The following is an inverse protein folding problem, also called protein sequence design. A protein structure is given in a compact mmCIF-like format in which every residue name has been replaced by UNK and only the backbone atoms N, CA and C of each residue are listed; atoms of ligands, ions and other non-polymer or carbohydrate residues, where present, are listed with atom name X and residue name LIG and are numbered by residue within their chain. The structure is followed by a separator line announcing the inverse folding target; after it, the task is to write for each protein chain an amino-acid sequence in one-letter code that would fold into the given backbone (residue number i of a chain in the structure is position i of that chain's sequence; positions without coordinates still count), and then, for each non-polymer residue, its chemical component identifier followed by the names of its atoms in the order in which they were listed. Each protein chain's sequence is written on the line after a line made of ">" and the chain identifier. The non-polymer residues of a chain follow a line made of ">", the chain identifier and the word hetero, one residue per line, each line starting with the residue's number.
data_IF_210247109775
#
_entry.id   IF_210247109775
#
_cell.length_a   1.000
_cell.length_b   1.000
_cell.length_c   1.000
_cell.angle_alpha   90.00
_cell.angle_beta   90.00
_cell.angle_gamma   90.00
#
_symmetry.space_group_name_H-M   'P 1'
#
loop_
_entity.id
_entity.type
_entity.pdbx_description
1 polymer ?
#
# COMPACT_ATOMS: atom_id res chain seq x y z
N UNK A 1 -11.77 27.35 9.83
CA UNK A 1 -11.93 26.80 10.75
C UNK A 1 -10.94 24.97 10.71
N UNK A 2 -10.12 24.72 12.20
CA UNK A 2 -9.43 23.94 12.01
C UNK A 2 -9.97 22.28 11.65
N UNK A 3 -9.56 21.46 10.76
CA UNK A 3 -10.14 19.87 10.23
C UNK A 3 -9.58 19.13 11.17
N UNK A 4 -10.50 18.19 12.32
CA UNK A 4 -10.11 17.13 12.69
C UNK A 4 -10.12 15.63 12.11
N UNK A 5 -8.44 15.06 12.31
CA UNK A 5 -8.46 13.78 11.23
C UNK A 5 -7.28 13.25 12.06
N UNK A 6 -7.05 11.70 11.94
CA UNK A 6 -5.98 11.06 12.31
C UNK A 6 -4.99 10.95 10.93
N UNK A 7 -4.08 9.86 11.40
CA UNK A 7 -3.27 9.13 9.93
C UNK A 7 -3.43 7.26 9.78
N UNK A 8 -4.39 6.86 10.72
CA UNK A 8 -4.95 5.65 10.10
C UNK A 8 -5.50 5.17 11.46
N UNK A 9 -5.74 3.73 11.49
CA UNK A 9 -6.05 2.73 12.55
C UNK A 9 -5.75 1.51 12.46
N UNK A 10 -5.84 0.92 13.36
CA UNK A 10 -5.16 -0.53 13.69
C UNK A 10 -5.95 -1.52 12.41
N UNK A 11 -5.17 -2.14 11.96
CA UNK A 11 -5.78 -2.89 10.52
C UNK A 11 -6.33 -4.68 11.28
N UNK A 12 -5.69 -4.86 12.08
CA UNK A 12 -5.60 -6.54 12.16
C UNK A 12 -6.97 -6.97 12.34
N UNK A 13 -7.95 -6.07 12.87
CA UNK A 13 -9.01 -6.37 13.47
C UNK A 13 -9.08 -6.51 14.89
N UNK A 14 -10.82 -6.53 15.80
CA UNK A 14 -10.47 -6.57 17.20
C UNK A 14 -10.03 -7.84 18.15
N UNK A 15 -10.20 -8.91 16.93
CA UNK A 15 -10.16 -10.22 17.30
C UNK A 15 -9.56 -10.99 16.38
N UNK A 16 -8.36 -10.44 15.76
CA UNK A 16 -7.24 -10.87 14.95
C UNK A 16 -8.34 -11.01 13.69
N UNK A 17 -9.05 -10.52 13.08
CA UNK A 17 -9.96 -11.22 11.90
C UNK A 17 -8.99 -11.30 10.89
N UNK A 18 -7.79 -10.10 10.33
CA UNK A 18 -7.32 -10.30 9.16
C UNK A 18 -6.40 -11.36 9.16
N UNK A 19 -5.72 -11.39 10.54
CA UNK A 19 -4.72 -12.65 10.47
C UNK A 19 -5.17 -13.97 10.05
N UNK A 20 -6.70 -14.23 10.65
CA UNK A 20 -6.94 -16.29 10.62
C UNK A 20 -7.64 -16.07 9.05
N UNK A 21 -7.75 -14.62 8.42
CA UNK A 21 -8.60 -14.49 7.03
C UNK A 21 -6.79 -14.57 6.15
N UNK A 22 -6.02 -14.16 6.37
CA UNK A 22 -4.37 -14.70 5.75
C UNK A 22 -4.12 -15.73 5.82
N UNK A 23 -3.93 -16.21 7.03
CA UNK A 23 -3.42 -17.61 7.41
C UNK A 23 -4.58 -18.66 6.58
N UNK A 24 -5.81 -18.50 6.28
CA UNK A 24 -7.09 -19.41 5.38
C UNK A 24 -6.60 -19.08 4.03
N UNK A 25 -6.04 -17.79 3.71
CA UNK A 25 -6.14 -17.41 2.16
C UNK A 25 -4.68 -18.67 1.52
N UNK A 26 -3.37 -18.11 2.57
CA UNK A 26 -2.09 -18.25 2.21
C UNK A 26 -1.80 -19.94 2.43
N UNK A 27 -3.13 -20.67 3.48
CA UNK A 27 -2.95 -22.17 3.43
C UNK A 27 -4.19 -22.74 2.69
N UNK A 28 -4.65 -21.89 1.76
CA UNK A 28 -5.63 -22.51 0.48
C UNK A 28 -6.71 -22.73 1.15
N UNK A 29 -7.05 -22.38 2.36
CA UNK A 29 -8.91 -22.94 3.05
C UNK A 29 -9.34 -21.70 2.80
N UNK A 30 -9.20 -20.38 2.23
CA UNK A 30 -10.33 -19.22 1.79
C UNK A 30 -10.11 -18.66 0.45
N UNK A 31 -10.51 -18.01 -0.15
CA UNK A 31 -10.29 -17.64 -1.28
C UNK A 31 -9.87 -16.23 -1.33
N UNK A 32 -9.40 -15.40 -2.65
CA UNK A 32 -9.19 -14.03 -2.40
C UNK A 32 -10.61 -13.45 -2.16
N UNK A 33 -11.60 -13.64 -2.87
CA UNK A 33 -12.67 -12.88 -2.32
C UNK A 33 -12.68 -12.73 -1.18
N UNK A 34 -13.24 -14.11 -0.46
CA UNK A 34 -13.15 -13.95 1.45
C UNK A 34 -12.39 -13.05 1.88
N UNK A 35 -11.46 -13.25 1.39
CA UNK A 35 -9.91 -12.10 2.05
C UNK A 35 -10.27 -10.69 2.00
N UNK A 36 -10.34 -10.60 0.97
CA UNK A 36 -10.95 -9.13 0.38
C UNK A 36 -12.25 -8.70 0.69
N UNK A 37 -13.05 -9.27 0.57
CA UNK A 37 -14.49 -8.94 1.87
C UNK A 37 -14.06 -8.66 3.33
N UNK A 38 -13.66 -9.47 3.67
CA UNK A 38 -13.22 -8.89 5.40
C UNK A 38 -12.51 -8.26 5.31
N UNK A 39 -11.41 -7.63 4.94
CA UNK A 39 -10.68 -6.73 4.18
C UNK A 39 -11.53 -5.75 4.23
N UNK A 40 -12.45 -5.19 3.53
CA UNK A 40 -13.56 -4.30 3.56
C UNK A 40 -14.76 -4.30 4.63
N UNK A 41 -14.79 -5.35 5.07
CA UNK A 41 -15.60 -5.27 6.49
C UNK A 41 -14.86 -4.62 8.08
N UNK A 42 -13.96 -4.88 7.67
CA UNK A 42 -12.57 -4.25 9.00
C UNK A 42 -12.56 -2.21 8.35
N UNK A 43 -12.32 -2.10 7.04
CA UNK A 43 -11.76 -1.28 6.82
C UNK A 43 -13.51 -0.14 7.03
N UNK A 44 -15.01 -0.70 7.05
CA UNK A 44 -16.26 0.12 7.41
C UNK A 44 -16.08 0.10 8.74
N UNK A 45 -15.93 -1.17 9.39
CA UNK A 45 -15.51 -0.84 10.78
C UNK A 45 -14.64 0.54 11.62
N UNK A 46 -13.27 0.76 10.71
CA UNK A 46 -12.59 0.89 11.46
C UNK A 46 -13.10 2.94 11.08
N UNK A 47 -13.75 2.80 9.77
CA UNK A 47 -14.09 4.07 9.03
C UNK A 47 -15.60 4.30 10.81
N UNK A 48 -16.08 3.87 10.49
CA UNK A 48 -17.50 4.13 11.73
C UNK A 48 -16.79 4.46 13.19
N UNK A 49 -15.41 4.22 13.44
CA UNK A 49 -15.37 4.96 15.23
C UNK A 49 -14.56 6.26 14.65
N UNK A 50 -14.18 6.33 12.98
CA UNK A 50 -13.83 7.26 12.87
C UNK A 50 -14.86 8.68 12.28
N UNK A 51 -16.33 8.22 12.15
CA UNK A 51 -16.88 9.43 11.66
C UNK A 51 -17.61 10.53 12.43
N UNK A 52 -16.94 10.82 13.75
CA UNK A 52 -16.93 11.49 14.39
C UNK A 52 -16.08 12.87 14.15
N UNK A 53 -15.14 12.39 13.06
CA UNK A 53 -14.01 12.84 12.28
C UNK A 53 -14.36 14.25 11.64
N UNK A 54 -13.65 14.69 11.25
CA UNK A 54 -13.92 15.83 9.90
C UNK A 54 -13.39 15.53 8.23
N UNK A 55 -12.58 14.33 8.75
CA UNK A 55 -11.94 13.50 7.66
C UNK A 55 -11.47 12.00 7.78
N UNK A 56 -11.55 11.24 7.18
CA UNK A 56 -11.64 9.65 7.35
C UNK A 56 -9.93 9.33 7.21
N UNK A 57 -9.14 8.54 7.44
CA UNK A 57 -8.12 7.96 6.70
C UNK A 57 -8.14 7.04 5.70
N UNK A 58 -7.52 7.08 4.73
CA UNK A 58 -7.75 5.97 3.85
C UNK A 58 -6.56 5.57 3.00
N UNK A 59 -6.22 4.33 2.98
CA UNK A 59 -5.24 4.10 2.28
C UNK A 59 -3.59 3.70 3.38
N UNK A 60 -4.15 3.42 4.82
CA UNK A 60 -3.34 3.43 5.80
C UNK A 60 -3.55 1.97 6.49
N UNK A 61 -5.13 1.49 5.48
CA UNK A 61 -5.28 -0.22 5.79
C UNK A 61 -4.40 -0.68 4.91
N UNK A 62 -3.36 -2.08 5.15
CA UNK A 62 -2.99 -2.72 4.45
C UNK A 62 -3.18 -3.99 4.76
N UNK A 63 -3.20 -5.24 3.26
CA UNK A 63 -2.95 -7.03 3.96
C UNK A 63 -1.93 -6.77 4.84
N UNK A 64 -0.64 -6.67 4.42
CA UNK A 64 0.67 -6.93 5.40
C UNK A 64 1.50 -5.92 5.98
N UNK A 65 1.64 -5.42 5.01
CA UNK A 65 2.50 -4.02 5.34
C UNK A 65 2.12 -2.82 4.35
N UNK A 66 2.30 -1.07 5.09
CA UNK A 66 1.73 -0.19 4.22
C UNK A 66 3.13 0.48 3.30
N UNK A 67 4.27 -0.56 3.75
CA UNK A 67 5.54 0.06 2.54
C UNK A 67 5.56 -0.60 1.87
N UNK A 68 5.23 -1.85 2.01
CA UNK A 68 4.97 -2.98 0.36
C UNK A 68 3.73 -1.97 -0.42
N UNK A 69 2.58 -2.03 0.03
CA UNK A 69 1.72 -1.45 -0.38
C UNK A 69 2.14 -0.29 -1.35
N UNK A 70 3.26 0.48 -0.74
CA UNK A 70 3.64 1.60 -1.63
C UNK A 70 4.16 1.24 -2.30
N UNK A 71 5.50 0.23 -2.42
CA UNK A 71 5.90 -0.25 -3.34
C UNK A 71 5.15 -0.80 -4.42
N UNK A 72 4.28 -1.56 -4.06
CA UNK A 72 3.40 -1.68 -5.31
C UNK A 72 2.41 -1.10 -6.17
N UNK A 73 2.25 -0.08 -5.16
CA UNK A 73 1.72 1.52 -6.02
C UNK A 73 2.60 1.96 -7.05
N UNK A 74 3.75 2.17 -6.63
CA UNK A 74 5.12 2.46 -7.03
C UNK A 74 5.34 1.89 -8.42
N UNK A 75 5.17 0.62 -8.85
CA UNK A 75 5.44 -0.45 -9.57
C UNK A 75 6.73 -0.90 -9.07
N UNK A 76 7.38 -0.67 -7.52
CA UNK A 76 9.05 -1.07 -7.38
C UNK A 76 8.60 -2.66 -7.09
N UNK A 77 9.11 -3.46 -7.86
CA UNK A 77 8.96 -4.89 -7.51
C UNK A 77 10.49 -5.48 -7.42
N UNK A 78 10.62 -6.07 -6.57
CA UNK A 78 11.62 -6.64 -6.67
C UNK A 78 12.10 -7.48 -7.76
N UNK A 79 13.69 -7.53 -8.62
CA UNK A 79 13.69 -8.48 -9.92
C UNK A 79 13.21 -9.91 -9.89
N UNK A 80 13.20 -10.35 -8.93
CA UNK A 80 12.88 -11.86 -8.40
C UNK A 80 11.78 -12.19 -8.36
N UNK A 81 10.60 -11.31 -8.11
CA UNK A 81 9.21 -11.21 -8.08
C UNK A 81 8.45 -10.31 -9.65
N UNK A 82 9.00 -9.61 -10.27
CA UNK A 82 8.93 -9.16 -11.50
C UNK A 82 7.87 -9.86 -12.42
N UNK A 83 8.30 -10.95 -12.44
CA UNK A 83 8.19 -12.21 -14.19
C UNK A 83 6.85 -12.88 -13.54
N UNK A 84 6.27 -12.45 -12.35
CA UNK A 84 5.33 -13.31 -12.28
C UNK A 84 3.98 -13.33 -12.67
N UNK A 85 3.55 -14.31 -13.34
CA UNK A 85 2.17 -14.24 -14.19
C UNK A 85 1.02 -14.90 -13.75
N UNK A 86 1.33 -15.03 -12.27
CA UNK A 86 -0.09 -15.14 -11.92
C UNK A 86 -0.80 -13.77 -10.93
N UNK A 87 -1.90 -14.10 -10.06
CA UNK A 87 -2.14 -13.17 -9.34
C UNK A 87 -1.59 -11.88 -8.82
N UNK A 88 -1.51 -10.72 -8.52
CA UNK A 88 -1.81 -9.57 -8.33
C UNK A 88 -0.83 -9.62 -6.25
N UNK A 89 -1.92 -10.07 -6.02
CA UNK A 89 -2.23 -10.07 -4.41
C UNK A 89 -1.02 -11.72 -4.08
N UNK A 90 -1.36 -12.80 -4.71
CA UNK A 90 -0.32 -13.49 -4.52
C UNK A 90 1.25 -13.28 -4.38
N UNK A 91 1.67 -12.68 -5.98
CA UNK A 91 2.81 -11.77 -5.43
C UNK A 91 3.04 -11.24 -5.06
N UNK A 92 1.91 -9.88 -4.27
CA UNK A 92 2.19 -9.21 -2.79
C UNK A 92 2.61 -9.75 -1.46
N UNK A 93 1.91 -10.87 -1.62
CA UNK A 93 2.60 -11.92 -0.36
C UNK A 93 3.57 -12.97 -0.53
N UNK A 94 4.19 -13.13 -1.91
CA UNK A 94 5.48 -13.80 -2.10
C UNK A 94 6.64 -12.75 -1.93
N UNK A 95 6.21 -11.32 -2.56
CA UNK A 95 7.57 -10.76 -1.91
C UNK A 95 7.52 -10.34 -0.43
N UNK A 96 6.50 -10.40 0.30
CA UNK A 96 6.23 -10.12 1.73
C UNK A 96 7.18 -11.49 2.43
N UNK A 97 6.68 -12.41 2.12
CA UNK A 97 6.77 -14.27 2.74
C UNK A 97 7.95 -15.05 2.15
N UNK A 98 8.09 -14.93 1.08
CA UNK A 98 8.56 -15.72 0.12
C UNK A 98 7.75 -16.47 -0.64
N UNK A 99 6.54 -16.79 -0.44
CA UNK A 99 5.06 -17.68 -0.68
C UNK A 99 4.17 -17.29 -0.72
N UNK A 100 3.20 -17.49 -1.21
CA UNK A 100 1.68 -17.32 -1.26
C UNK A 100 0.82 -18.89 -1.47
N UNK A 101 -0.36 -18.93 -2.34
CA UNK A 101 -0.91 -20.19 -2.10
C UNK A 101 0.05 -21.55 -2.57
N UNK A 102 0.34 -21.16 -3.64
CA UNK A 102 1.55 -22.05 -4.30
C UNK A 102 2.68 -22.30 -3.69
N UNK A 103 2.89 -22.81 -2.91
CA UNK A 103 4.65 -22.98 -2.32
C UNK A 103 5.29 -23.54 -3.38
N UNK A 104 5.32 -24.06 -4.96
CA UNK A 104 6.21 -24.30 -6.02
C UNK A 104 6.89 -23.03 -6.51
N UNK A 105 6.15 -22.14 -5.98
CA UNK A 105 6.51 -20.51 -6.98
C UNK A 105 7.19 -19.72 -5.92
N UNK A 106 7.67 -20.46 -4.67
CA UNK A 106 8.32 -19.74 -3.79
C UNK A 106 9.72 -18.99 -4.39
N UNK A 107 9.84 -17.50 -3.37
CA UNK A 107 11.30 -16.44 -3.56
C UNK A 107 11.87 -16.35 -2.26
N UNK A 108 12.73 -15.69 -2.61
CA UNK A 108 13.44 -14.96 -1.30
C UNK A 108 12.33 -14.31 -0.82
N UNK A 109 11.57 -14.17 0.44
CA UNK A 109 11.40 -12.60 1.08
C UNK A 109 12.20 -11.63 1.15
N UNK A 110 11.36 -9.93 0.73
CA UNK A 110 12.01 -8.98 1.09
C UNK A 110 12.65 -8.86 2.73
N UNK A 111 13.70 -8.24 2.60
CA UNK A 111 13.60 -7.86 4.28
C UNK A 111 12.81 -7.40 5.27
N UNK A 112 12.78 -7.54 6.20
CA UNK A 112 11.94 -6.44 7.47
C UNK A 112 12.87 -6.33 8.82
N UNK A 113 12.29 -4.89 8.79
CA UNK A 113 13.02 -4.66 9.37
C UNK A 113 11.60 -3.53 10.65
N UNK A 114 12.31 -3.32 11.75
CA UNK A 114 11.85 -2.26 12.41
C UNK A 114 11.52 -0.31 12.04
N UNK A 115 9.94 -0.51 12.00
CA UNK A 115 9.94 1.11 11.76
C UNK A 115 10.42 1.80 12.84
N UNK A 116 11.31 2.59 13.03
CA UNK A 116 12.27 3.31 13.60
C UNK A 116 12.62 2.73 15.14
N UNK A 117 12.11 3.17 16.05
CA UNK A 117 12.37 2.69 17.45
C UNK A 117 10.81 2.19 17.97
N UNK A 118 9.89 1.76 17.39
CA UNK A 118 8.75 0.98 17.42
C UNK A 118 9.06 -0.38 17.26
N UNK A 119 7.86 -0.90 17.86
CA UNK A 119 7.75 -2.48 17.38
C UNK A 119 7.15 -3.07 16.24
N UNK A 120 6.90 -1.77 15.09
CA UNK A 120 5.62 -1.94 13.88
C UNK A 120 7.29 -2.53 13.01
N UNK A 121 7.25 -3.63 12.29
CA UNK A 121 8.28 -3.58 11.38
C UNK A 121 7.36 -3.68 9.63
N UNK A 122 8.27 -3.41 8.85
CA UNK A 122 7.86 -3.30 7.61
C UNK A 122 8.86 -3.71 6.72
N UNK A 123 8.61 -3.88 5.24
CA UNK A 123 9.10 -4.37 4.62
C UNK A 123 9.89 -3.64 3.74
N UNK A 124 11.31 -4.08 3.44
CA UNK A 124 12.28 -3.02 3.28
C UNK A 124 12.43 -2.58 1.43
N UNK A 125 11.88 -1.86 1.09
CA UNK A 125 12.17 -1.22 -0.24
C UNK A 125 13.86 -1.51 -0.94
N UNK A 126 13.30 -2.60 -2.09
CA UNK A 126 14.60 -2.49 -3.08
C UNK A 126 14.81 -1.90 -3.68
N UNK A 127 16.15 -1.13 -3.93
CA UNK A 127 16.30 -0.42 -4.93
C UNK A 127 17.67 -1.11 -5.89
N UNK A 128 17.40 -1.56 -7.39
CA UNK A 128 18.30 -1.18 -8.44
C UNK A 128 18.78 -0.50 -8.93
N UNK A 129 19.97 -0.68 -10.25
CA UNK A 129 20.12 0.07 -11.07
C UNK A 129 18.98 0.05 -12.45
N UNK A 130 18.32 -1.25 -12.23
CA UNK A 130 17.67 -1.48 -13.31
C UNK A 130 15.32 -0.62 -12.67
N UNK A 131 16.02 -0.58 -11.13
CA UNK A 131 14.46 -0.09 -11.05
C UNK A 131 14.12 1.54 -11.88
N UNK A 132 12.60 0.80 -12.10
CA UNK A 132 11.62 1.90 -12.48
C UNK A 132 10.14 2.31 -12.02
N UNK A 133 9.91 3.32 -11.75
CA UNK A 133 8.62 3.49 -11.39
C UNK A 133 7.24 3.49 -12.24
N UNK A 134 6.92 2.89 -11.97
CA UNK A 134 5.27 2.43 -12.59
C UNK A 134 4.10 2.64 -11.92
N UNK A 135 3.26 3.54 -12.42
CA UNK A 135 2.20 4.16 -11.16
C UNK A 135 1.14 3.36 -11.00
N UNK A 136 0.61 2.54 -10.19
CA UNK A 136 -0.75 1.83 -9.65
C UNK A 136 -1.78 2.09 -8.84
N UNK A 137 -2.28 3.17 -8.98
CA UNK A 137 -3.08 3.77 -7.86
C UNK A 137 -3.78 3.27 -7.19
N UNK A 138 -4.84 2.19 -8.29
CA UNK A 138 -5.85 1.51 -8.49
C UNK A 138 -6.60 1.29 -6.65
N UNK A 139 -5.64 0.83 -5.94
CA UNK A 139 -5.88 0.54 -4.42
C UNK A 139 -6.29 1.61 -3.92
N UNK A 140 -5.64 2.77 -3.57
CA UNK A 140 -6.27 4.01 -3.15
C UNK A 140 -7.20 4.37 -3.68
N UNK A 141 -7.38 4.39 -4.88
CA UNK A 141 -8.36 4.71 -5.46
C UNK A 141 -9.96 3.91 -5.34
N UNK A 142 -9.79 2.86 -5.03
CA UNK A 142 -10.77 1.53 -4.85
C UNK A 142 -11.34 2.43 -3.10
N UNK A 143 -9.99 1.91 -2.43
CA UNK A 143 -10.33 2.49 -1.12
C UNK A 143 -11.17 3.96 -0.67
N UNK A 144 -10.99 5.30 -1.60
CA UNK A 144 -11.61 6.07 -1.58
C UNK A 144 -12.87 6.01 -1.89
N UNK A 145 -12.86 5.43 -3.13
CA UNK A 145 -14.36 5.01 -3.68
C UNK A 145 -15.45 4.30 -2.36
N UNK A 146 -14.74 3.48 -1.69
CA UNK A 146 -15.51 2.59 -0.81
C UNK A 146 -16.14 3.51 0.37
N UNK A 147 -15.21 4.48 0.70
CA UNK A 147 -15.16 5.46 1.83
C UNK A 147 -16.59 6.47 1.44
N UNK A 148 -16.41 6.71 0.07
CA UNK A 148 -17.33 7.74 -0.47
C UNK A 148 -18.42 7.26 -0.50
N UNK A 149 -18.42 6.09 -0.77
CA UNK A 149 -20.02 5.33 -0.97
C UNK A 149 -20.97 5.15 0.25
N UNK A 150 -20.12 5.11 1.41
CA UNK A 150 -20.40 5.80 2.75
C UNK A 150 -20.79 6.91 3.35
N UNK A 151 -20.55 7.76 2.40
CA UNK A 151 -20.99 9.09 2.49
C UNK A 151 -19.93 9.90 3.94
N UNK A 152 -18.36 9.34 3.49
CA UNK A 152 -17.54 9.83 3.98
C UNK A 152 -16.66 10.61 3.59
N UNK A 153 -15.76 11.30 4.01
CA UNK A 153 -15.02 12.35 3.72
C UNK A 153 -13.24 11.71 3.74
N UNK A 154 -13.28 11.33 2.37
CA UNK A 154 -11.63 10.59 3.10
C UNK A 154 -10.65 11.59 2.74
N UNK A 155 -9.34 11.14 3.17
CA UNK A 155 -8.35 11.50 3.71
C UNK A 155 -7.04 10.46 3.35
N UNK A 156 -6.42 10.77 1.70
CA UNK A 156 -5.33 9.84 1.58
C UNK A 156 -4.22 9.37 2.61
N UNK A 157 -3.73 8.76 3.14
CA UNK A 157 -2.51 8.51 3.91
C UNK A 157 -1.67 7.86 3.08
N UNK A 158 -0.91 8.47 2.83
CA UNK A 158 0.59 7.56 1.77
C UNK A 158 1.95 7.95 2.39
N UNK A 159 3.12 7.23 2.32
CA UNK A 159 4.54 7.72 2.46
C UNK A 159 5.12 8.17 1.48
N UNK A 160 5.38 9.27 2.37
CA UNK A 160 5.66 10.36 1.67
C UNK A 160 7.36 9.62 0.83
N UNK A 161 7.93 10.62 0.08
CA UNK A 161 9.06 10.08 -1.09
C UNK A 161 10.26 10.04 -0.71
N UNK A 162 10.76 10.98 0.59
CA UNK A 162 11.79 11.08 1.41
C UNK A 162 11.74 10.11 1.63
N UNK A 163 10.55 9.71 3.03
CA UNK A 163 10.62 8.60 3.81
C UNK A 163 10.86 7.08 3.26
N UNK A 164 10.08 7.20 1.75
CA UNK A 164 10.08 5.58 1.47
C UNK A 164 11.60 5.46 1.11
N UNK A 165 12.29 6.38 0.14
CA UNK A 165 13.72 5.99 -0.14
C UNK A 165 14.80 6.08 1.11
N UNK A 166 14.51 6.90 1.97
CA UNK A 166 15.07 6.61 3.29
C UNK A 166 15.53 5.33 4.15
N UNK A 167 14.10 4.63 3.94
CA UNK A 167 13.53 3.28 4.41
C UNK A 167 14.59 2.37 3.74
N UNK A 168 14.31 2.88 2.02
CA UNK A 168 14.61 1.31 1.26
C UNK A 168 16.33 1.43 1.78
N UNK A 169 16.54 -0.19 0.70
CA UNK A 169 18.42 -0.25 0.79
C UNK A 169 18.64 -0.65 -0.88
N UNK A 170 19.80 -0.84 -1.66
CA UNK A 170 19.84 -0.69 -2.10
C UNK A 170 20.68 -2.32 -2.57
N UNK A 171 20.11 -3.35 -3.45
CA UNK A 171 20.54 -4.27 -3.60
C UNK A 171 21.76 -4.80 -4.48
N UNK A 172 22.22 -3.78 -5.56
CA UNK A 172 23.16 -4.08 -6.18
C UNK A 172 24.61 -3.81 -5.95
N UNK A 173 25.69 -4.80 -5.82
CA UNK A 173 26.68 -4.85 -4.72
C UNK A 173 27.55 -4.07 -5.88
N UNK A 174 27.21 -2.86 -7.16
CA UNK A 174 27.86 -2.01 -7.44
C UNK A 174 28.03 -0.96 -6.41
N UNK A 175 28.95 -0.67 -5.99
CA UNK A 175 29.09 0.59 -5.00
C UNK A 175 29.07 2.04 -5.66
N UNK A 176 27.87 2.17 -6.51
CA UNK A 176 27.92 3.35 -6.95
C UNK A 176 26.53 3.46 -7.81
N UNK A 177 25.67 3.64 -6.40
CA UNK A 177 24.36 4.48 -6.83
C UNK A 177 24.88 5.99 -6.83
N UNK A 178 25.18 6.26 -7.52
CA UNK A 178 25.27 7.94 -7.27
C UNK A 178 24.38 8.87 -7.29
N UNK A 179 25.01 9.72 -6.56
CA UNK A 179 23.97 10.67 -6.55
C UNK A 179 22.85 10.93 -7.42
N UNK A 180 23.58 11.27 -8.34
CA UNK A 180 22.44 11.29 -9.77
C UNK A 180 21.17 10.28 -10.13
N UNK A 181 21.22 9.29 -9.52
CA UNK A 181 20.54 7.88 -9.52
C UNK A 181 19.29 8.03 -8.42
N UNK A 182 19.71 8.76 -7.17
CA UNK A 182 18.52 9.09 -6.30
C UNK A 182 17.65 10.19 -6.60
N UNK A 183 18.63 10.92 -7.37
CA UNK A 183 17.89 12.49 -7.59
C UNK A 183 17.03 12.26 -9.35
N UNK A 184 17.38 11.15 -10.27
CA UNK A 184 16.08 10.80 -11.20
C UNK A 184 15.02 10.06 -10.25
N UNK A 185 16.12 9.16 -9.63
CA UNK A 185 14.10 8.31 -8.89
C UNK A 185 13.67 9.62 -8.02
N UNK A 186 14.46 10.17 -7.80
CA UNK A 186 13.31 11.06 -6.36
C UNK A 186 12.51 11.92 -7.14
N UNK A 187 13.16 12.34 -8.55
CA UNK A 187 11.98 13.66 -9.55
C UNK A 187 11.14 12.39 -9.92
N UNK A 188 11.47 11.59 -10.16
CA UNK A 188 10.72 10.30 -11.10
C UNK A 188 9.04 10.69 -10.03
N UNK A 189 9.62 10.14 -8.33
CA UNK A 189 8.86 10.30 -7.31
C UNK A 189 7.68 10.96 -7.11
N UNK A 190 8.56 12.47 -7.02
CA UNK A 190 7.87 13.48 -6.92
C UNK A 190 7.03 13.56 -7.73
N UNK A 191 7.03 13.51 -9.41
CA UNK A 191 6.10 13.83 -10.79
C UNK A 191 5.04 12.61 -10.53
N UNK A 192 5.13 11.47 -10.20
CA UNK A 192 4.04 10.48 -9.61
C UNK A 192 3.63 11.02 -8.31
N UNK A 193 3.97 11.58 -7.74
CA UNK A 193 3.11 12.23 -6.26
C UNK A 193 2.22 13.24 -7.09
N UNK A 194 2.80 14.11 -7.57
CA UNK A 194 2.12 15.57 -8.28
C UNK A 194 0.99 14.75 -9.46
N UNK A 195 1.37 13.74 -10.02
CA UNK A 195 0.18 13.12 -10.35
C UNK A 195 -0.98 12.18 -10.26
N UNK A 196 -0.44 11.76 -8.85
CA UNK A 196 -1.16 11.34 -8.08
C UNK A 196 -2.42 12.55 -7.08
N UNK A 197 -1.71 13.22 -6.66
CA UNK A 197 -2.32 14.17 -6.02
C UNK A 197 -3.65 15.17 -6.99
N UNK A 198 -2.89 15.39 -8.38
CA UNK A 198 -4.07 15.52 -9.24
C UNK A 198 -5.29 14.77 -9.52
N UNK A 199 -5.23 13.35 -9.72
CA UNK A 199 -5.86 12.15 -9.72
C UNK A 199 -6.50 12.28 -9.03
N UNK A 200 -6.51 12.43 -7.61
CA UNK A 200 -6.96 12.25 -6.61
C UNK A 200 -7.80 13.63 -6.36
N UNK A 201 -7.52 15.12 -6.61
CA UNK A 201 -8.04 16.16 -6.57
C UNK A 201 -9.15 15.70 -7.66
N UNK A 202 -8.71 15.45 -9.12
CA UNK A 202 -10.08 15.30 -9.72
C UNK A 202 -10.90 14.57 -9.69
N UNK A 203 -10.45 13.49 -8.99
CA UNK A 203 -11.41 12.13 -9.11
C UNK A 203 -12.47 13.11 -8.03
N UNK A 204 -11.65 13.69 -6.53
CA UNK A 204 -12.76 14.95 -5.45
C UNK A 204 -13.93 15.53 -6.50
N UNK A 205 -13.05 16.44 -7.56
CA UNK A 205 -13.99 17.51 -8.48
C UNK A 205 -14.89 16.73 -9.34
N UNK A 206 -14.59 15.66 -9.77
CA UNK A 206 -15.50 14.68 -10.89
C UNK A 206 -16.68 14.61 -10.11
N UNK A 207 -16.64 14.09 -8.74
CA UNK A 207 -18.15 13.98 -8.50
C UNK A 207 -18.82 14.74 -7.52
N UNK A 208 -17.91 15.85 -7.52
CA UNK A 208 -18.78 17.07 -7.16
C UNK A 208 -19.51 17.75 -7.97
N UNK A 209 -19.15 17.46 -9.64
CA UNK A 209 -19.74 18.24 -10.04
C UNK A 209 -21.31 16.97 -10.84
N UNK A 210 -21.23 16.34 -10.69
CA UNK A 210 -22.54 14.55 -10.03
C UNK A 210 -23.71 14.91 -9.25
N UNK A 211 -23.47 15.87 -8.50
CA UNK A 211 -24.85 15.93 -7.48
C UNK A 211 -25.11 17.36 -7.23
N UNK A 212 -25.03 18.10 -8.52
CA UNK A 212 -25.62 19.05 -8.83
C UNK A 212 -26.71 19.41 -10.03
N UNK A 213 -26.93 18.01 -10.32
CA UNK A 213 -27.88 17.92 -11.53
C UNK A 213 -29.12 17.71 -11.07
#
# INVERSE_FOLDING_TARGET
>A
MAKVHNLGFPRVGSMRELKFAQEGYWSGKSTKEELLKLASEIRKINWDHQKSLDLVAVGDFSLYDQVLDMSFTLGNIPQRARNYSGDVLDNYFRVARGRSVDPKQAISAAEMTKWFDTNYHYMVPEFEVSTTFKLDASRIIDQITEAKNLGLKPKPVIIGPVTYLAIGKEKDNSNKLNQHHYTKTFIQFILLKFIFITITFLVVIKVSSFVTL
#
